data_IF_604526757986
#
_entry.id   IF_604526757986
#
_cell.length_a   1.000
_cell.length_b   1.000
_cell.length_c   1.000
_cell.angle_alpha   90.00
_cell.angle_beta   90.00
_cell.angle_gamma   90.00
#
_symmetry.space_group_name_H-M   'P 1'
#
loop_
_entity.id
_entity.type
_entity.pdbx_description
1 polymer ?
#
# COMPACT_ATOMS: atom_id res chain seq x y z
N UNK A 1 6.85 15.96 -1.30
CA UNK A 1 7.38 14.49 -1.45
C UNK A 1 7.15 14.31 0.36
N UNK A 2 6.39 13.12 0.59
CA UNK A 2 6.88 12.05 1.91
C UNK A 2 8.09 11.85 1.82
N UNK A 3 9.23 12.34 2.48
CA UNK A 3 10.51 11.58 2.45
C UNK A 3 10.49 10.20 3.10
N UNK A 4 9.39 9.92 3.57
CA UNK A 4 9.83 8.44 4.06
C UNK A 4 9.99 7.30 2.91
N UNK A 5 8.09 7.73 2.35
CA UNK A 5 8.20 6.58 1.05
C UNK A 5 8.98 6.30 0.10
N UNK A 6 9.85 7.90 -0.43
CA UNK A 6 10.66 7.56 -1.63
C UNK A 6 12.13 7.02 -0.82
N UNK A 7 12.52 7.55 0.34
CA UNK A 7 13.56 6.67 0.85
C UNK A 7 13.70 5.39 1.17
N UNK A 8 12.80 4.53 1.92
CA UNK A 8 12.47 3.59 1.89
C UNK A 8 13.04 2.75 0.96
N UNK A 9 11.88 3.31 -0.56
CA UNK A 9 11.94 3.08 -1.92
C UNK A 9 13.58 2.60 -2.51
N UNK A 10 14.07 3.60 -2.62
CA UNK A 10 15.46 4.17 -2.87
C UNK A 10 16.29 3.11 -2.02
N UNK A 11 16.20 3.24 -0.69
CA UNK A 11 16.89 2.62 -0.04
C UNK A 11 16.75 0.92 -0.53
N UNK A 12 16.01 0.53 -0.73
CA UNK A 12 16.00 -0.83 -1.20
C UNK A 12 16.55 -1.04 -2.72
N UNK A 13 15.98 -0.27 -3.36
CA UNK A 13 16.43 -0.45 -4.77
C UNK A 13 17.75 -0.35 -4.84
N UNK A 14 18.41 0.63 -4.08
CA UNK A 14 20.07 0.51 -4.15
C UNK A 14 20.73 -0.47 -3.28
N UNK A 15 19.91 -0.85 -2.64
CA UNK A 15 20.86 -2.36 -2.03
C UNK A 15 20.84 -3.46 -2.70
N UNK A 16 19.54 -3.56 -3.01
CA UNK A 16 19.47 -4.81 -4.98
C UNK A 16 20.82 -4.04 -5.74
N UNK A 17 20.61 -3.28 -6.12
CA UNK A 17 21.57 -2.70 -7.24
C UNK A 17 23.38 -3.10 -6.70
N UNK A 18 23.35 -2.52 -5.67
CA UNK A 18 24.74 -2.99 -4.48
C UNK A 18 25.07 -4.13 -4.84
N UNK A 19 23.87 -5.20 -4.80
CA UNK A 19 23.79 -6.53 -4.22
C UNK A 19 24.25 -7.13 -2.56
N UNK A 20 23.74 -5.59 -1.82
CA UNK A 20 23.85 -6.01 -0.50
C UNK A 20 22.30 -5.90 0.53
N UNK A 21 21.31 -6.79 -0.52
CA UNK A 21 20.03 -6.51 -0.02
C UNK A 21 20.16 -7.84 0.93
N UNK A 22 19.44 -7.84 2.24
CA UNK A 22 19.49 -9.06 3.25
C UNK A 22 17.97 -10.07 2.15
N UNK A 23 18.58 -11.32 2.53
CA UNK A 23 17.89 -11.98 2.16
C UNK A 23 15.77 -12.18 2.43
N UNK A 24 15.87 -11.55 2.86
CA UNK A 24 14.35 -10.90 3.37
C UNK A 24 14.39 -9.84 3.97
N UNK A 25 13.17 -9.51 3.28
CA UNK A 25 12.60 -7.44 3.73
C UNK A 25 11.24 -7.43 4.10
N UNK A 26 10.84 -7.11 5.29
CA UNK A 26 9.45 -6.36 5.58
C UNK A 26 9.32 -4.98 5.48
N UNK A 27 8.41 -4.77 4.33
CA UNK A 27 8.21 -3.11 3.79
C UNK A 27 6.58 -2.82 4.60
N UNK A 28 6.95 -2.08 5.94
CA UNK A 28 5.89 -1.45 6.66
C UNK A 28 5.30 0.15 6.00
N UNK A 29 4.18 -0.41 5.27
CA UNK A 29 3.52 0.53 4.64
C UNK A 29 2.09 1.10 5.33
N UNK A 30 1.75 2.43 5.52
CA UNK A 30 0.32 2.27 6.03
C UNK A 30 -0.74 2.28 4.67
N UNK A 31 -0.43 2.63 3.40
CA UNK A 31 -1.31 1.89 2.11
C UNK A 31 -0.62 0.92 1.55
N UNK A 32 -1.15 0.04 1.50
CA UNK A 32 -0.61 -1.13 1.05
C UNK A 32 -0.51 -1.57 -0.79
N UNK A 33 -1.42 -0.92 -0.95
CA UNK A 33 -0.88 -0.46 -2.66
C UNK A 33 0.24 0.01 -3.21
N UNK A 34 0.41 0.98 -2.13
CA UNK A 34 1.79 1.33 -2.28
C UNK A 34 2.78 0.37 -1.71
N UNK A 35 2.68 -0.28 -0.94
CA UNK A 35 4.02 -1.11 -0.46
C UNK A 35 3.56 -2.47 -1.39
N UNK A 36 2.64 -2.90 -1.75
CA UNK A 36 2.92 -3.82 -3.12
C UNK A 36 3.79 -3.43 -4.26
N UNK A 37 3.35 -1.82 -5.05
CA UNK A 37 4.53 -1.21 -5.92
C UNK A 37 5.70 -1.10 -5.77
N UNK A 38 5.84 -0.99 -4.37
CA UNK A 38 7.71 -0.81 -3.89
C UNK A 38 7.90 -2.42 -4.13
N UNK A 39 7.45 -3.52 -3.32
CA UNK A 39 7.29 -4.77 -3.47
C UNK A 39 7.91 -5.19 -5.04
N UNK A 40 6.80 -5.08 -5.88
CA UNK A 40 6.98 -5.56 -7.19
C UNK A 40 8.33 -4.98 -8.32
N UNK A 41 8.34 -3.25 -7.81
CA UNK A 41 9.47 -2.71 -8.73
C UNK A 41 10.52 -3.39 -7.68
N UNK A 42 10.89 -3.56 -6.40
CA UNK A 42 12.08 -4.06 -5.89
C UNK A 42 12.25 -5.70 -6.65
N UNK A 43 10.81 -6.12 -6.66
CA UNK A 43 11.47 -8.26 -7.41
C UNK A 43 11.59 -7.76 -8.66
N UNK A 44 11.20 -7.14 -9.64
CA UNK A 44 11.26 -6.65 -10.75
C UNK A 44 13.01 -6.61 -11.30
N UNK A 45 13.32 -5.63 -9.97
CA UNK A 45 14.94 -5.05 -10.25
C UNK A 45 15.89 -6.06 -9.99
N UNK A 46 15.33 -7.13 -8.80
CA UNK A 46 15.88 -8.49 -8.14
C UNK A 46 16.16 -9.15 -9.02
N UNK A 47 15.01 -9.43 -10.00
CA UNK A 47 15.10 -11.27 -11.02
C UNK A 47 15.54 -10.57 -12.60
N UNK A 48 15.36 -9.18 -12.86
CA UNK A 48 15.65 -8.53 -13.89
C UNK A 48 16.68 -7.96 -14.55
N UNK A 49 17.15 -7.03 -13.21
CA UNK A 49 17.60 -5.39 -13.46
C UNK A 49 17.01 -4.47 -13.40
N UNK A 50 15.80 -4.51 -14.11
CA UNK A 50 14.92 -3.68 -14.42
C UNK A 50 14.29 -3.26 -13.24
N UNK A 51 14.09 -1.94 -12.42
CA UNK A 51 12.51 -1.80 -11.60
C UNK A 51 11.30 -1.81 -12.22
N UNK A 52 11.19 -2.03 -13.60
CA UNK A 52 9.35 -2.43 -14.33
C UNK A 52 8.87 -2.86 -14.24
N UNK A 53 7.84 -3.06 -12.75
CA UNK A 53 6.90 -4.13 -12.13
C UNK A 53 6.61 -5.26 -13.24
N UNK A 54 6.04 -4.50 -15.01
CA UNK A 54 5.62 -5.32 -16.04
C UNK A 54 6.57 -6.80 -16.44
N UNK A 55 7.49 -6.32 -16.19
CA UNK A 55 9.04 -7.38 -16.34
C UNK A 55 8.56 -8.59 -15.46
N UNK A 56 7.67 -8.89 -14.46
CA UNK A 56 7.57 -9.72 -13.43
C UNK A 56 6.97 -11.16 -14.17
N UNK A 57 5.92 -10.72 -15.00
CA UNK A 57 5.23 -11.34 -15.53
C UNK A 57 5.57 -12.49 -16.67
N UNK A 58 6.67 -11.84 -17.10
CA UNK A 58 7.67 -12.56 -18.42
C UNK A 58 8.92 -13.79 -17.96
N UNK A 59 8.61 -13.48 -16.17
CA UNK A 59 10.30 -14.16 -16.37
C UNK A 59 9.51 -15.44 -15.45
N UNK A 60 9.03 -15.54 -14.93
CA UNK A 60 8.57 -16.83 -14.13
C UNK A 60 9.42 -16.72 -13.07
N UNK A 61 10.28 -15.89 -12.26
CA UNK A 61 11.25 -15.38 -11.36
C UNK A 61 10.74 -15.46 -10.09
N UNK A 62 9.36 -14.89 -10.42
CA UNK A 62 8.82 -14.00 -8.90
C UNK A 62 7.55 -14.87 -8.98
N UNK A 63 7.31 -15.50 -7.29
CA UNK A 63 6.64 -16.06 -6.86
C UNK A 63 5.67 -14.88 -5.99
N UNK A 64 4.56 -15.19 -6.18
CA UNK A 64 2.86 -14.85 -5.87
C UNK A 64 2.12 -15.75 -5.16
N UNK A 65 1.92 -15.88 -4.36
CA UNK A 65 0.94 -16.92 -4.12
C UNK A 65 -0.42 -16.33 -4.01
N UNK A 66 -0.92 -17.72 -4.56
CA UNK A 66 -2.29 -17.45 -4.87
C UNK A 66 -3.34 -17.21 -3.90
N UNK A 67 -3.04 -17.44 -2.91
CA UNK A 67 -3.32 -17.36 -1.35
C UNK A 67 -3.05 -17.76 -0.21
N UNK A 68 -3.36 -17.85 1.21
CA UNK A 68 -2.39 -17.17 2.36
C UNK A 68 -2.81 -18.93 3.61
N UNK A 69 -3.48 -19.99 2.42
CA UNK A 69 -3.62 -21.39 2.78
C UNK A 69 -2.38 -21.74 3.51
N UNK A 70 -2.21 -22.52 4.37
CA UNK A 70 -1.50 -23.55 4.80
C UNK A 70 -0.67 -24.03 3.88
N UNK A 71 -1.62 -25.01 2.82
CA UNK A 71 -1.44 -26.00 1.80
C UNK A 71 -0.88 -25.00 0.34
N UNK A 72 -1.25 -23.91 0.10
CA UNK A 72 -1.07 -23.03 -0.96
C UNK A 72 0.31 -22.95 -0.43
N UNK A 73 0.47 -22.37 0.16
CA UNK A 73 2.05 -21.60 0.79
C UNK A 73 2.89 -22.74 0.60
N UNK A 74 2.87 -23.88 0.87
CA UNK A 74 3.49 -25.18 0.73
C UNK A 74 4.00 -25.07 -0.54
N UNK A 75 2.85 -26.05 -1.12
CA UNK A 75 2.73 -25.86 -2.31
C UNK A 75 3.25 -24.71 -3.43
N UNK A 76 2.98 -23.77 -3.54
CA UNK A 76 3.64 -22.63 -4.58
C UNK A 76 4.51 -22.07 -4.50
N UNK A 77 4.95 -22.02 -2.91
CA UNK A 77 6.47 -21.30 -1.97
C UNK A 77 6.90 -22.31 -2.01
N UNK A 78 7.14 -23.34 -0.80
CA UNK A 78 7.88 -24.07 -0.03
C UNK A 78 8.71 -25.00 -1.72
N UNK A 79 7.82 -25.84 -1.93
CA UNK A 79 7.97 -26.84 -2.59
C UNK A 79 8.39 -26.92 -4.49
N UNK A 80 7.87 -25.18 -4.81
CA UNK A 80 8.31 -24.70 -5.77
C UNK A 80 10.15 -24.07 -5.47
N UNK A 81 10.31 -23.81 -4.63
CA UNK A 81 11.23 -23.32 -4.03
C UNK A 81 12.22 -24.37 -4.46
N UNK A 82 12.23 -25.71 -3.95
CA UNK A 82 12.81 -26.89 -3.81
C UNK A 82 12.69 -27.08 -4.94
N UNK A 83 12.11 -27.58 -5.54
CA UNK A 83 11.81 -28.07 -6.68
C UNK A 83 13.15 -27.71 -7.91
N UNK A 84 12.96 -26.29 -7.78
CA UNK A 84 14.07 -25.90 -9.06
C UNK A 84 15.54 -25.81 -8.25
N UNK A 85 16.28 -26.91 -8.84
CA UNK A 85 17.61 -26.99 -9.01
C UNK A 85 17.83 -25.80 -10.21
N UNK A 86 18.10 -24.88 -9.43
CA UNK A 86 17.68 -23.52 -10.52
C UNK A 86 19.59 -23.44 -10.62
N UNK A 87 19.64 -23.29 -12.37
CA UNK A 87 20.46 -22.85 -12.84
C UNK A 87 21.13 -21.50 -12.34
N UNK A 88 21.65 -20.99 -11.14
CA UNK A 88 22.03 -19.27 -10.83
C UNK A 88 21.25 -18.67 -11.01
N UNK A 89 19.62 -18.48 -11.49
CA UNK A 89 19.49 -17.22 -11.20
C UNK A 89 18.77 -16.58 -10.29
N UNK A 90 18.19 -15.39 -10.41
CA UNK A 90 17.75 -14.67 -8.78
C UNK A 90 16.45 -14.96 -8.94
N UNK A 91 15.67 -14.99 -7.84
CA UNK A 91 14.25 -15.46 -7.76
C UNK A 91 13.69 -14.52 -6.34
N UNK A 92 11.89 -13.98 -6.86
CA UNK A 92 12.06 -13.18 -5.76
C UNK A 92 10.39 -14.24 -4.75
N UNK A 93 9.97 -14.14 -4.01
CA UNK A 93 8.70 -14.39 -3.24
C UNK A 93 8.24 -13.23 -2.63
N UNK A 94 6.82 -12.80 -3.02
CA UNK A 94 5.83 -11.40 -2.88
C UNK A 94 4.93 -12.27 -1.61
N UNK A 95 5.14 -12.20 -0.33
CA UNK A 95 3.88 -11.99 0.27
C UNK A 95 3.12 -10.68 0.79
N UNK A 96 2.60 -10.15 0.06
CA UNK A 96 1.71 -8.63 -0.16
C UNK A 96 0.24 -9.26 1.24
N UNK A 97 0.59 -8.41 1.52
CA UNK A 97 -0.09 -8.05 3.00
C UNK A 97 -0.23 -9.89 4.02
N UNK A 98 1.01 -9.45 4.25
CA UNK A 98 1.60 -11.38 4.82
C UNK A 98 0.86 -11.16 6.43
N UNK A 99 0.31 -9.42 6.85
CA UNK A 99 -0.66 -9.60 7.78
C UNK A 99 -1.81 -10.55 8.47
N UNK A 100 -2.05 -10.54 6.92
CA UNK A 100 -3.54 -12.06 6.59
C UNK A 100 -3.28 -13.31 6.92
N UNK A 101 -2.39 -13.60 6.92
CA UNK A 101 -1.71 -14.65 7.09
C UNK A 101 -1.78 -15.19 8.61
N UNK A 102 -2.54 -16.46 8.81
CA UNK A 102 -2.78 -16.82 10.29
C UNK A 102 -1.12 -17.09 10.67
N UNK A 103 -1.04 -17.25 11.77
CA UNK A 103 -0.10 -17.77 12.50
C UNK A 103 0.52 -18.69 12.21
N UNK A 104 -0.16 -20.12 12.18
CA UNK A 104 0.05 -21.43 11.89
C UNK A 104 0.57 -21.53 10.53
N UNK A 105 0.16 -20.78 9.40
CA UNK A 105 0.37 -20.51 8.28
C UNK A 105 2.44 -20.01 8.47
N UNK A 106 1.92 -18.41 8.74
CA UNK A 106 3.54 -17.93 9.08
C UNK A 106 4.41 -18.83 9.70
N UNK A 107 4.07 -19.61 10.45
CA UNK A 107 5.40 -20.67 11.14
C UNK A 107 5.72 -21.67 9.87
N UNK A 108 5.01 -22.23 9.27
CA UNK A 108 5.64 -22.84 8.01
C UNK A 108 6.41 -22.27 7.43
N UNK A 109 6.23 -21.13 7.04
CA UNK A 109 7.68 -20.04 6.34
C UNK A 109 8.96 -20.35 6.76
N UNK A 110 8.97 -19.68 8.53
CA UNK A 110 9.63 -19.58 9.42
C UNK A 110 11.54 -20.32 9.08
N UNK A 111 11.38 -21.63 8.45
CA UNK A 111 12.40 -22.39 8.19
C UNK A 111 12.54 -21.72 7.06
N UNK A 112 12.36 -21.27 5.69
CA UNK A 112 12.56 -20.66 4.70
C UNK A 112 13.06 -19.32 4.53
N UNK A 113 12.58 -18.75 4.96
CA UNK A 113 12.72 -17.53 5.61
C UNK A 113 14.20 -17.37 6.51
N UNK A 114 14.25 -18.03 7.02
CA UNK A 114 15.67 -18.22 7.64
C UNK A 114 16.97 -18.91 6.96
N UNK A 115 16.42 -19.88 6.10
CA UNK A 115 17.49 -20.35 5.98
C UNK A 115 16.78 -21.02 3.76
N UNK A 116 16.71 -19.67 3.31
CA UNK A 116 16.05 -19.45 1.94
C UNK A 116 17.32 -19.94 0.86
N UNK A 117 16.73 -20.98 -0.40
CA UNK A 117 17.73 -21.14 -1.38
C UNK A 117 18.59 -19.66 -2.22
N UNK A 118 20.14 -20.48 -2.39
CA UNK A 118 20.90 -19.50 -3.12
C UNK A 118 19.66 -18.63 -4.04
N UNK A 119 20.00 -17.39 -4.04
CA UNK A 119 19.59 -16.08 -5.03
C UNK A 119 18.04 -16.14 -4.63
N UNK A 120 17.46 -16.63 -3.92
CA UNK A 120 16.19 -16.03 -3.39
C UNK A 120 16.05 -15.10 -2.67
N UNK A 121 14.95 -14.15 -2.80
CA UNK A 121 14.75 -12.99 -2.11
C UNK A 121 13.33 -12.90 -1.59
N UNK A 122 12.89 -12.96 -0.22
CA UNK A 122 11.87 -12.61 0.20
C UNK A 122 11.54 -11.17 0.57
N UNK A 123 10.21 -10.79 -0.42
CA UNK A 123 9.46 -9.77 -0.16
C UNK A 123 8.36 -9.73 0.70
N UNK A 124 8.13 -8.85 1.94
CA UNK A 124 6.50 -8.98 2.73
C UNK A 124 6.21 -7.69 2.49
N UNK A 125 4.82 -7.44 2.24
CA UNK A 125 4.39 -6.18 2.59
C UNK A 125 2.99 -6.61 3.95
N UNK A 126 2.91 -5.40 4.68
CA UNK A 126 1.74 -5.49 5.93
C UNK A 126 2.37 -4.53 6.88
N UNK A 127 1.28 -4.74 7.81
CA UNK A 127 1.27 -4.22 8.72
C UNK A 127 1.87 -5.05 9.95
N UNK A 128 2.81 -4.51 10.94
CA UNK A 128 3.84 -4.95 11.70
C UNK A 128 2.85 -6.20 13.16
N UNK A 129 1.62 -5.72 13.27
CA UNK A 129 0.96 -5.91 14.42
C UNK A 129 0.33 -7.23 13.94
N UNK A 130 0.56 -7.75 13.04
CA UNK A 130 -0.13 -9.42 12.17
C UNK A 130 0.55 -10.09 11.95
N UNK A 131 2.31 -9.26 11.66
CA UNK A 131 3.24 -10.78 11.81
C UNK A 131 4.02 -11.17 13.09
N UNK A 132 4.16 -12.50 12.90
CA UNK A 132 4.86 -12.88 13.99
C UNK A 132 6.26 -12.27 14.55
N UNK A 133 6.23 -11.96 15.05
CA UNK A 133 8.07 -11.17 15.94
C UNK A 133 9.09 -12.60 15.17
N UNK A 134 9.01 -13.65 15.75
CA UNK A 134 9.94 -14.43 14.81
C UNK A 134 10.15 -14.53 13.60
N UNK A 135 9.34 -14.03 12.45
CA UNK A 135 9.20 -13.31 10.99
C UNK A 135 10.06 -12.25 11.29
N UNK A 136 9.83 -10.74 11.86
CA UNK A 136 10.10 -9.74 11.71
C UNK A 136 11.68 -9.74 12.36
N UNK A 137 12.15 -10.67 13.41
CA UNK A 137 13.37 -10.72 13.85
C UNK A 137 14.36 -11.05 12.44
N UNK A 138 13.63 -11.77 10.94
CA UNK A 138 14.51 -12.31 10.48
C UNK A 138 14.66 -11.59 8.84
N UNK A 139 13.74 -10.38 9.20
CA UNK A 139 13.74 -9.49 8.05
C UNK A 139 14.41 -8.08 8.16
N UNK A 140 14.73 -7.72 7.36
CA UNK A 140 15.29 -6.24 7.57
C UNK A 140 13.88 -5.28 7.32
N UNK A 141 13.68 -4.47 8.07
CA UNK A 141 11.95 -3.97 7.95
C UNK A 141 12.35 -2.36 7.36
N UNK A 142 12.05 -1.87 6.76
CA UNK A 142 11.71 -1.13 5.40
C UNK A 142 10.51 -0.46 6.24
N UNK A 143 11.00 0.26 6.59
CA UNK A 143 9.85 1.78 6.92
C UNK A 143 9.28 2.88 6.24
N UNK A 144 8.00 2.75 5.54
CA UNK A 144 7.67 3.62 4.60
C UNK A 144 6.69 5.00 5.63
N UNK A 145 6.99 6.18 5.48
CA UNK A 145 6.42 6.77 6.32
C UNK A 145 4.87 7.01 5.96
N UNK A 146 4.17 8.16 6.27
CA UNK A 146 2.67 8.02 5.83
C UNK A 146 3.00 8.68 4.55
N UNK A 147 1.54 8.15 3.61
CA UNK A 147 1.78 8.40 2.11
C UNK A 147 1.22 10.02 2.22
N UNK A 148 1.24 11.13 0.82
CA UNK A 148 1.24 12.03 0.61
C UNK A 148 0.16 11.94 -0.61
N UNK A 149 -0.27 12.84 -0.77
CA UNK A 149 -1.43 12.99 -2.38
C UNK A 149 -0.13 12.69 -3.43
N UNK A 150 1.29 13.16 -3.61
CA UNK A 150 2.00 12.43 -4.70
C UNK A 150 2.46 11.45 -4.57
N UNK A 151 2.66 10.80 -3.69
CA UNK A 151 2.96 9.10 -3.78
C UNK A 151 1.78 8.25 -4.18
N UNK A 152 0.55 8.89 -3.42
CA UNK A 152 -0.82 7.73 -4.19
C UNK A 152 -0.74 8.21 -5.39
N UNK A 153 -0.77 9.69 -6.53
CA UNK A 153 -0.73 10.03 -7.56
C UNK A 153 0.03 9.07 -8.42
N UNK A 154 1.63 9.28 -7.64
CA UNK A 154 2.32 8.28 -8.53
C UNK A 154 1.96 6.78 -8.67
N UNK A 155 1.59 6.14 -7.96
CA UNK A 155 1.22 5.16 -7.88
C UNK A 155 0.29 4.48 -8.73
N UNK A 156 -1.19 5.66 -8.61
CA UNK A 156 -2.35 5.80 -9.24
C UNK A 156 -1.95 6.14 -10.94
N UNK A 157 -0.94 6.78 -11.43
CA UNK A 157 -0.48 7.02 -12.67
C UNK A 157 0.19 5.21 -12.99
N UNK A 158 1.29 4.88 -11.92
CA UNK A 158 1.87 3.65 -12.73
C UNK A 158 0.57 1.97 -13.01
N UNK A 159 -0.70 2.46 -12.85
CA UNK A 159 -1.54 1.37 -12.95
C UNK A 159 -2.85 2.17 -13.99
N UNK A 160 -2.25 3.32 -14.70
CA UNK A 160 -2.78 3.77 -15.44
C UNK A 160 -3.58 4.88 -15.92
N UNK A 161 -3.36 5.52 -14.81
CA UNK A 161 -4.67 7.11 -14.88
C UNK A 161 -3.73 8.23 -15.32
N UNK A 162 -4.57 8.90 -16.12
CA UNK A 162 -3.98 10.06 -16.46
C UNK A 162 -3.13 10.78 -15.36
N UNK A 163 -2.47 11.28 -15.19
CA UNK A 163 -1.82 12.63 -14.34
C UNK A 163 -2.34 13.12 -13.69
N UNK A 164 -3.65 14.09 -14.78
CA UNK A 164 -4.60 14.99 -13.89
C UNK A 164 -5.48 14.17 -12.76
N UNK A 165 -6.05 12.68 -13.35
CA UNK A 165 -6.80 12.16 -12.66
C UNK A 165 -6.11 11.86 -11.48
N UNK A 166 -5.08 11.05 -11.67
CA UNK A 166 -4.07 10.71 -10.75
C UNK A 166 -4.21 11.54 -9.11
N UNK A 167 -3.63 13.05 -9.74
CA UNK A 167 -3.36 13.87 -8.48
C UNK A 167 -5.26 14.40 -7.99
N UNK A 168 -6.15 14.74 -9.42
CA UNK A 168 -7.19 14.98 -8.45
C UNK A 168 -7.73 13.87 -7.49
N UNK A 169 -7.76 12.45 -7.94
CA UNK A 169 -8.48 11.66 -6.77
C UNK A 169 -7.25 10.81 -5.54
N UNK A 170 -6.02 11.17 -5.81
CA UNK A 170 -4.65 11.04 -4.84
C UNK A 170 -5.60 12.39 -3.79
N UNK A 171 -5.56 13.66 -3.95
CA UNK A 171 -6.01 14.35 -2.90
C UNK A 171 -7.45 13.58 -2.61
N UNK A 172 -8.27 13.44 -2.83
CA UNK A 172 -9.86 13.26 -2.76
C UNK A 172 -9.63 11.94 -2.10
N UNK A 173 -9.42 10.67 -2.40
CA UNK A 173 -9.15 9.48 -1.25
C UNK A 173 -8.04 9.09 -0.44
N UNK A 174 -7.03 10.03 -0.58
CA UNK A 174 -5.96 9.99 0.44
C UNK A 174 -5.17 8.44 0.56
N UNK A 175 -5.41 7.66 0.45
CA UNK A 175 -4.99 6.48 -0.22
C UNK A 175 -5.39 5.95 -1.58
N UNK A 176 -4.65 5.20 -2.15
CA UNK A 176 -4.69 4.51 -3.73
C UNK A 176 -5.39 3.82 -3.71
N UNK A 177 -6.37 2.85 -3.01
CA UNK A 177 -7.54 1.89 -2.82
C UNK A 177 -8.48 3.06 -2.68
N UNK A 178 -8.82 4.14 -2.00
CA UNK A 178 -10.17 4.34 -1.58
C UNK A 178 -9.84 5.93 -3.23
N UNK A 179 -8.79 6.20 -3.81
CA UNK A 179 -8.77 7.36 -4.93
C UNK A 179 -8.86 6.15 -5.82
N UNK A 180 -8.84 5.13 -6.36
CA UNK A 180 -9.44 4.28 -6.95
C UNK A 180 -10.84 4.01 -7.41
N UNK A 181 -11.43 3.52 -6.14
CA UNK A 181 -12.67 3.84 -5.64
C UNK A 181 -13.44 4.95 -6.12
N UNK A 182 -13.10 5.85 -5.91
CA UNK A 182 -13.19 7.34 -6.17
C UNK A 182 -13.33 7.42 -7.46
N UNK A 183 -12.48 6.53 -8.62
CA UNK A 183 -12.26 7.06 -9.45
C UNK A 183 -13.34 6.31 -10.46
N UNK A 184 -13.57 4.85 -10.21
CA UNK A 184 -14.74 3.95 -10.77
C UNK A 184 -16.17 3.66 -10.30
N UNK A 185 -15.93 4.44 -9.26
CA UNK A 185 -17.42 4.11 -8.23
C UNK A 185 -18.17 5.76 -8.04
N UNK A 186 -19.28 5.94 -9.19
CA UNK A 186 -20.14 7.00 -8.74
C UNK A 186 -20.77 6.98 -7.41
N UNK A 187 -21.45 6.27 -6.61
CA UNK A 187 -21.92 5.84 -5.55
C UNK A 187 -21.14 6.79 -4.54
N UNK A 188 -19.86 5.69 -4.68
CA UNK A 188 -19.33 6.22 -3.46
C UNK A 188 -18.30 8.19 -3.36
N UNK A 189 -18.01 8.68 -4.66
CA UNK A 189 -18.03 9.66 -4.81
C UNK A 189 -19.10 10.63 -4.56
N UNK A 190 -20.77 10.22 -4.55
CA UNK A 190 -21.45 10.89 -4.20
C UNK A 190 -21.72 10.82 -2.59
N UNK A 191 -21.55 9.59 -2.05
CA UNK A 191 -21.09 9.07 -0.43
C UNK A 191 -20.49 10.04 0.07
N UNK A 192 -19.25 10.41 -0.82
CA UNK A 192 -17.70 11.49 0.18
C UNK A 192 -18.66 12.67 -0.24
N UNK A 193 -19.46 13.25 -1.03
CA UNK A 193 -20.10 14.47 -1.21
C UNK A 193 -21.26 14.54 -0.61
N UNK A 194 -21.99 13.68 0.18
CA UNK A 194 -23.36 13.97 0.97
C UNK A 194 -22.53 13.99 2.99
N UNK A 195 -21.34 13.15 3.17
CA UNK A 195 -20.85 13.16 4.08
C UNK A 195 -20.17 14.86 4.15
N UNK A 196 -19.52 15.27 3.37
CA UNK A 196 -19.14 16.74 3.36
C UNK A 196 -19.85 17.57 3.50
N UNK A 197 -20.93 17.39 2.92
CA UNK A 197 -22.74 18.74 3.36
C UNK A 197 -22.52 18.46 4.88
N UNK A 198 -23.14 16.81 5.25
CA UNK A 198 -23.86 16.54 6.42
C UNK A 198 -22.29 17.04 7.36
N UNK A 199 -20.96 17.39 7.21
CA UNK A 199 -19.88 17.96 8.41
C UNK A 199 -19.79 19.64 8.75
N UNK A 200 -20.32 19.89 7.04
CA UNK A 200 -20.16 21.60 6.97
C UNK A 200 -21.82 21.85 7.42
N UNK A 201 -22.96 21.02 7.62
CA UNK A 201 -24.02 21.86 8.03
C UNK A 201 -23.96 21.37 9.74
N UNK A 202 -23.55 20.29 9.89
CA UNK A 202 -22.84 20.37 11.64
C UNK A 202 -22.11 21.47 12.44
N UNK A 203 -21.03 22.06 11.23
CA UNK A 203 -20.31 22.81 11.71
C UNK A 203 -20.46 24.38 11.79
N UNK A 204 -21.86 24.45 10.82
CA UNK A 204 -22.78 25.99 10.97
C UNK A 204 -23.63 25.66 12.17
N UNK A 205 -23.71 24.62 13.35
CA UNK A 205 -24.93 24.05 14.07
C UNK A 205 -25.99 23.64 13.45
N UNK A 206 -26.32 22.96 12.41
CA UNK A 206 -27.43 22.90 11.51
C UNK A 206 -27.20 21.15 12.00
N UNK A 207 -28.69 20.55 11.92
CA UNK A 207 -28.76 18.93 11.83
C UNK A 207 -29.34 18.77 10.99
N UNK A 208 -28.67 18.25 10.07
CA UNK A 208 -29.60 17.78 8.45
C UNK A 208 -29.83 16.31 8.74
N UNK A 209 -30.98 16.00 9.12
CA UNK A 209 -31.55 14.24 9.82
C UNK A 209 -31.56 13.95 8.84
N UNK A 210 -32.55 14.12 7.72
CA UNK A 210 -32.39 13.58 6.21
C UNK A 210 -31.16 12.86 5.54
N UNK A 211 -29.99 13.24 5.84
CA UNK A 211 -28.86 13.02 5.73
C UNK A 211 -28.06 12.22 5.76
N UNK A 212 -28.28 12.06 7.54
CA UNK A 212 -27.31 11.44 8.36
C UNK A 212 -27.54 10.46 8.57
N UNK A 213 -28.60 9.20 8.06
CA UNK A 213 -28.60 7.56 7.85
C UNK A 213 -27.70 7.94 6.23
N UNK A 214 -27.60 8.45 5.21
CA UNK A 214 -27.10 8.08 4.16
C UNK A 214 -25.24 7.84 4.04
N UNK A 215 -24.59 9.14 5.37
CA UNK A 215 -23.34 8.89 5.98
C UNK A 215 -23.31 7.55 7.05
N UNK A 216 -24.36 6.95 7.72
CA UNK A 216 -23.89 6.13 8.91
C UNK A 216 -23.47 5.01 8.74
N UNK A 217 -21.85 5.16 7.68
CA UNK A 217 -21.02 4.05 7.43
C UNK A 217 -19.68 4.39 7.69
N UNK A 218 -18.91 3.35 8.13
CA UNK A 218 -17.67 3.61 8.09
C UNK A 218 -16.55 4.27 7.02
N UNK A 219 -17.21 4.00 5.54
CA UNK A 219 -16.58 5.21 4.88
C UNK A 219 -17.19 6.91 4.59
N UNK A 220 -18.67 6.75 5.53
CA UNK A 220 -18.92 8.24 5.61
C UNK A 220 -18.37 9.09 6.65
N UNK A 221 -18.20 8.13 7.72
CA UNK A 221 -17.69 8.62 9.20
C UNK A 221 -16.18 8.60 8.57
N UNK A 222 -14.96 8.15 7.60
CA UNK A 222 -14.37 8.43 7.61
C UNK A 222 -14.24 9.59 6.56
N UNK A 223 -15.23 10.30 5.52
CA UNK A 223 -15.29 11.05 4.90
C UNK A 223 -15.47 12.68 5.89
N UNK A 224 -16.27 12.33 6.59
CA UNK A 224 -16.54 13.28 7.89
C UNK A 224 -15.18 13.80 8.48
N UNK A 225 -14.42 12.59 9.22
CA UNK A 225 -13.65 13.05 9.75
C UNK A 225 -12.16 13.93 8.79
N UNK A 226 -11.75 13.07 7.42
CA UNK A 226 -10.99 13.94 6.94
C UNK A 226 -11.33 15.21 6.23
N UNK A 227 -12.33 15.30 6.13
CA UNK A 227 -13.12 17.14 5.98
C UNK A 227 -12.60 17.68 6.88
N UNK A 228 -12.68 17.48 8.94
CA UNK A 228 -12.76 18.32 9.75
C UNK A 228 -11.48 18.19 9.95
N UNK A 229 -10.85 17.29 9.66
CA UNK A 229 -8.81 16.90 9.55
C UNK A 229 -8.59 18.31 8.75
N UNK A 230 -8.63 18.69 7.66
CA UNK A 230 -8.53 19.41 6.66
C UNK A 230 -8.84 20.83 7.18
N UNK A 231 -9.88 21.04 7.52
CA UNK A 231 -10.41 22.00 8.44
C UNK A 231 -9.75 22.79 9.08
N UNK A 232 -9.41 21.75 10.03
CA UNK A 232 -8.17 21.99 11.31
C UNK A 232 -6.65 22.03 10.81
N UNK A 233 -6.54 21.68 9.88
CA UNK A 233 -4.83 22.18 8.95
C UNK A 233 -5.36 23.30 8.56
N UNK A 234 -5.68 23.66 7.88
CA UNK A 234 -6.42 25.05 7.32
C UNK A 234 -5.92 26.11 7.61
N UNK A 235 -6.83 25.84 9.14
CA UNK A 235 -6.95 26.66 10.68
C UNK A 235 -5.48 27.15 11.08
N UNK A 236 -4.71 26.00 10.99
CA UNK A 236 -3.40 25.94 11.89
C UNK A 236 -1.73 25.92 11.14
N UNK A 237 -2.23 25.85 9.68
CA UNK A 237 -1.36 25.23 8.79
C UNK A 237 -1.43 26.23 7.58
N UNK A 238 -2.84 26.71 6.99
CA UNK A 238 -3.13 27.45 5.95
C UNK A 238 -3.15 26.34 4.66
N UNK A 239 -3.21 25.34 4.74
CA UNK A 239 -3.24 24.35 3.59
C UNK A 239 -4.33 23.24 4.18
N UNK A 240 -4.45 22.86 2.23
CA UNK A 240 -5.69 21.50 2.48
C UNK A 240 -5.16 20.76 2.02
N UNK A 241 -5.45 18.93 2.61
CA UNK A 241 -4.61 17.95 1.91
C UNK A 241 -5.27 17.17 0.91
N UNK A 242 -6.74 17.07 1.68
CA UNK A 242 -7.17 15.46 0.80
C UNK A 242 -8.59 16.34 0.16
N UNK A 243 -9.35 17.77 0.46
CA UNK A 243 -10.60 17.88 0.37
C UNK A 243 -10.09 19.02 -0.35
N UNK A 244 -9.02 19.33 -1.36
CA UNK A 244 -8.94 20.33 -1.90
C UNK A 244 -9.81 21.13 -3.00
N UNK A 245 -10.64 20.74 -3.40
CA UNK A 245 -11.65 20.56 -4.19
C UNK A 245 -13.03 21.67 -3.61
N UNK A 246 -12.89 21.37 -2.13
CA UNK A 246 -13.82 21.86 -1.09
C UNK A 246 -12.77 23.13 -0.34
N UNK A 247 -12.12 24.06 -1.03
CA UNK A 247 -11.45 24.94 -0.54
C UNK A 247 -11.67 25.77 -0.42
N UNK A 248 -12.81 25.85 -1.12
CA UNK A 248 -13.63 27.60 -0.53
C UNK A 248 -14.66 27.79 0.69
N UNK A 249 -15.14 26.10 0.71
CA UNK A 249 -15.70 25.63 2.10
C UNK A 249 -15.54 25.86 2.78
N UNK A 250 -14.07 25.40 2.54
CA UNK A 250 -13.29 24.81 4.37
C UNK A 250 -12.52 26.20 4.94
N UNK A 251 -12.11 27.14 3.78
CA UNK A 251 -11.67 28.36 3.78
C UNK A 251 -12.73 29.60 4.44
N UNK A 252 -14.18 29.33 4.33
CA UNK A 252 -14.94 30.31 4.70
C UNK A 252 -15.37 29.86 6.14
N UNK A 253 -15.01 28.42 6.86
CA UNK A 253 -15.84 28.26 8.43
C UNK A 253 -14.27 28.35 9.03
#
# INVERSE_FOLDING_TARGET
MSKGISQAEEWLLSAIKRGHIPHACFISCPDGLIAEGIARRAAALYCTGSADAAMLSHTGNCIIPSGYRKDTIREEVIEELGRSSFSGGKRSVLLLNAHEIDPATQNVLLKTIEEPPDGVLFLLTGNDAGILPTILSRCATVLCGLPMYDDTARELMSIGLTKNDAMRFARMGGTVQRSLKLYQDEDYRSLRGTAQEVMAALLRGELPFDRLNAVASIEGAHFMLSYMRDMLTYRTLGRIDQNADRAEDISSM
#
